data_IF_632143008876
#
_entry.id   IF_632143008876
#
_cell.length_a   1.000
_cell.length_b   1.000
_cell.length_c   1.000
_cell.angle_alpha   90.00
_cell.angle_beta   90.00
_cell.angle_gamma   90.00
#
_symmetry.space_group_name_H-M   'P 1'
#
loop_
_entity.id
_entity.type
_entity.pdbx_description
1 polymer ?
#
# COMPACT_ATOMS: atom_id res chain seq x y z
N UNK A 1 47.31 -20.08 -51.13
CA UNK A 1 46.72 -20.42 -50.21
C UNK A 1 47.55 -18.98 -48.74
N UNK A 2 48.47 -18.61 -48.80
CA UNK A 2 49.90 -17.71 -47.83
C UNK A 2 48.86 -16.15 -47.93
N UNK A 3 48.20 -15.63 -49.04
CA UNK A 3 47.70 -14.10 -49.33
C UNK A 3 46.48 -13.95 -48.79
N UNK A 4 45.37 -15.10 -48.52
CA UNK A 4 44.33 -15.33 -48.00
C UNK A 4 43.83 -15.52 -46.59
N UNK A 5 45.02 -15.64 -45.96
CA UNK A 5 45.40 -15.63 -44.25
C UNK A 5 45.66 -14.18 -44.03
N UNK A 6 46.56 -13.91 -44.66
CA UNK A 6 46.93 -12.31 -44.36
C UNK A 6 45.64 -11.11 -44.39
N UNK A 7 45.07 -11.11 -45.71
CA UNK A 7 43.75 -10.25 -45.86
C UNK A 7 42.58 -10.54 -44.30
N UNK A 8 42.53 -11.74 -43.94
CA UNK A 8 41.62 -12.20 -43.24
C UNK A 8 42.18 -11.89 -41.88
N UNK A 9 43.08 -11.75 -41.05
CA UNK A 9 43.99 -10.70 -39.99
C UNK A 9 43.90 -9.46 -40.21
N UNK A 10 43.85 -8.61 -41.13
CA UNK A 10 43.96 -7.35 -41.29
C UNK A 10 42.56 -6.69 -41.15
N UNK A 11 41.54 -7.93 -41.88
CA UNK A 11 40.06 -7.11 -41.13
C UNK A 11 39.62 -7.28 -39.49
N UNK A 12 40.01 -8.40 -38.92
CA UNK A 12 40.29 -8.63 -37.13
C UNK A 12 40.53 -7.19 -36.52
N UNK A 13 41.80 -7.23 -36.94
CA UNK A 13 42.34 -5.37 -36.49
C UNK A 13 41.48 -4.16 -36.84
N UNK A 14 40.13 -4.11 -37.30
CA UNK A 14 39.51 -3.01 -37.65
C UNK A 14 37.88 -3.17 -36.95
N UNK A 15 38.45 -3.42 -35.62
CA UNK A 15 37.53 -3.00 -34.54
C UNK A 15 37.58 -1.68 -33.96
N UNK A 16 37.05 -0.84 -34.19
CA UNK A 16 36.92 0.65 -33.73
C UNK A 16 36.47 0.10 -32.28
N UNK A 17 37.34 -0.06 -31.15
CA UNK A 17 37.55 0.09 -29.85
C UNK A 17 36.87 1.62 -29.77
N UNK A 18 35.37 2.11 -29.74
CA UNK A 18 35.14 3.11 -29.15
C UNK A 18 35.64 2.80 -27.84
N UNK A 19 36.39 4.50 -27.55
CA UNK A 19 36.88 4.06 -25.76
C UNK A 19 35.43 4.69 -25.21
N UNK A 20 34.60 3.56 -24.75
CA UNK A 20 32.88 4.17 -23.32
C UNK A 20 33.98 5.18 -22.42
N UNK A 21 33.60 6.63 -22.70
CA UNK A 21 34.10 7.72 -21.66
C UNK A 21 32.86 7.28 -21.08
N UNK A 22 33.22 6.45 -19.91
CA UNK A 22 32.06 6.62 -18.89
C UNK A 22 32.58 8.18 -17.83
N UNK A 23 32.09 9.07 -17.82
CA UNK A 23 32.14 10.11 -16.66
C UNK A 23 32.09 9.75 -15.98
N UNK A 24 32.78 9.15 -14.92
CA UNK A 24 32.73 8.73 -13.08
C UNK A 24 32.21 10.41 -12.59
N UNK A 25 31.24 10.47 -12.12
CA UNK A 25 30.53 11.60 -11.19
C UNK A 25 31.70 11.67 -9.92
N UNK A 26 32.34 13.29 -10.39
CA UNK A 26 33.32 14.07 -9.29
C UNK A 26 32.19 13.92 -7.91
N UNK A 27 32.73 13.25 -7.11
CA UNK A 27 31.65 13.26 -6.27
C UNK A 27 32.17 14.14 -4.83
N UNK A 28 33.30 14.75 -5.16
CA UNK A 28 33.95 15.67 -4.26
C UNK A 28 33.09 17.58 -5.13
N UNK A 29 33.01 17.36 -6.20
CA UNK A 29 31.84 18.42 -6.55
C UNK A 29 30.59 18.36 -6.90
N UNK A 30 29.89 18.24 -6.22
CA UNK A 30 28.51 17.68 -6.70
C UNK A 30 27.39 18.71 -7.23
N UNK A 31 27.08 18.49 -7.99
CA UNK A 31 26.02 19.73 -8.37
C UNK A 31 24.58 18.90 -8.56
N UNK A 32 23.60 19.73 -8.38
CA UNK A 32 22.05 18.60 -8.09
C UNK A 32 21.71 18.95 -9.20
N UNK A 33 21.27 17.32 -9.78
CA UNK A 33 20.47 17.70 -11.06
C UNK A 33 19.47 17.15 -11.33
N UNK A 34 18.88 17.02 -10.22
CA UNK A 34 17.29 16.51 -9.69
C UNK A 34 16.78 15.43 -9.74
N UNK A 35 15.71 14.44 -9.58
CA UNK A 35 15.09 13.72 -9.68
C UNK A 35 15.27 12.74 -10.77
N UNK A 36 15.65 10.89 -11.09
CA UNK A 36 16.16 10.47 -11.69
C UNK A 36 14.30 10.02 -12.61
N UNK A 37 14.26 10.72 -13.72
CA UNK A 37 13.00 10.62 -14.13
C UNK A 37 13.78 9.22 -15.35
N UNK A 38 12.86 8.29 -15.46
CA UNK A 38 12.81 6.93 -16.27
C UNK A 38 12.64 7.20 -17.39
N UNK A 39 11.26 7.65 -17.78
CA UNK A 39 10.81 8.12 -19.38
C UNK A 39 11.75 9.47 -20.44
N UNK A 40 12.71 10.16 -19.53
CA UNK A 40 13.16 11.03 -19.90
C UNK A 40 14.82 11.50 -19.31
N UNK A 41 15.70 10.18 -19.94
CA UNK A 41 16.95 10.17 -19.54
C UNK A 41 17.92 11.27 -19.62
N UNK A 42 18.35 11.70 -18.73
CA UNK A 42 19.21 12.94 -18.89
C UNK A 42 20.65 12.71 -19.54
N UNK A 43 20.60 12.96 -20.95
CA UNK A 43 22.00 12.46 -21.37
C UNK A 43 23.34 14.21 -20.79
N UNK A 44 23.87 13.55 -20.53
CA UNK A 44 25.20 14.65 -19.56
C UNK A 44 25.73 15.48 -21.00
N UNK A 45 24.94 16.49 -21.47
CA UNK A 45 25.71 17.41 -22.45
C UNK A 45 26.07 18.40 -22.08
N UNK A 46 26.83 19.13 -22.68
CA UNK A 46 27.86 19.56 -22.07
C UNK A 46 27.21 21.23 -21.73
N UNK A 47 28.07 21.55 -20.40
CA UNK A 47 27.48 22.76 -19.41
C UNK A 47 26.46 23.49 -20.62
N UNK A 48 25.22 23.60 -20.37
CA UNK A 48 24.41 24.84 -20.49
C UNK A 48 24.54 25.67 -19.43
N UNK A 49 24.91 26.94 -20.25
CA UNK A 49 25.11 28.19 -18.84
C UNK A 49 24.04 28.12 -17.56
N UNK A 50 24.74 28.01 -16.42
CA UNK A 50 23.61 28.66 -15.26
C UNK A 50 22.75 28.73 -15.60
N UNK A 51 21.23 29.11 -15.56
CA UNK A 51 20.44 29.72 -15.76
C UNK A 51 20.33 30.22 -14.35
N UNK A 52 20.72 31.50 -14.59
CA UNK A 52 20.19 32.66 -13.37
C UNK A 52 19.85 32.10 -12.45
N UNK A 53 20.19 31.59 -11.03
CA UNK A 53 19.08 30.94 -10.14
C UNK A 53 18.11 31.97 -9.87
N UNK A 54 16.95 31.29 -10.00
CA UNK A 54 15.55 31.90 -9.59
C UNK A 54 15.75 32.33 -8.12
N UNK A 55 15.01 33.62 -7.70
CA UNK A 55 15.40 33.97 -5.92
C UNK A 55 14.45 32.23 -5.31
N UNK A 56 15.56 31.72 -4.43
CA UNK A 56 15.15 30.90 -3.62
C UNK A 56 15.15 30.75 -2.20
N UNK A 57 13.67 30.95 -2.19
CA UNK A 57 12.97 31.32 0.16
C UNK A 57 13.24 29.57 0.31
N UNK A 58 13.93 30.38 1.67
CA UNK A 58 14.17 29.50 2.82
C UNK A 58 12.86 28.95 3.22
N UNK A 59 12.32 27.63 3.84
CA UNK A 59 11.16 26.99 4.02
C UNK A 59 11.52 25.63 4.93
N UNK A 60 10.77 25.68 5.47
CA UNK A 60 10.48 24.55 6.26
C UNK A 60 9.51 23.56 5.86
N UNK A 61 9.31 22.16 5.43
CA UNK A 61 8.96 21.55 4.84
C UNK A 61 8.51 20.03 5.86
N UNK A 62 7.24 19.51 5.12
CA UNK A 62 6.57 17.95 5.48
C UNK A 62 6.25 17.33 4.93
N UNK A 63 7.09 16.11 4.64
CA UNK A 63 6.56 15.17 3.74
C UNK A 63 5.65 14.85 4.34
N UNK A 64 4.17 14.23 3.49
CA UNK A 64 3.22 13.38 3.91
C UNK A 64 2.69 12.68 3.18
N UNK A 65 2.67 10.89 3.85
CA UNK A 65 2.23 9.93 2.88
C UNK A 65 0.40 10.10 3.32
N UNK A 66 -0.25 10.17 2.03
CA UNK A 66 -1.69 9.12 2.64
C UNK A 66 -1.97 7.52 2.17
N UNK A 67 -1.86 7.09 3.33
CA UNK A 67 -1.65 5.40 3.11
C UNK A 67 -3.27 5.57 2.84
N UNK A 68 -3.85 4.86 1.26
CA UNK A 68 -4.52 4.11 0.96
C UNK A 68 -5.55 3.72 2.20
N UNK A 69 -6.95 4.34 2.25
CA UNK A 69 -7.65 3.84 3.23
C UNK A 69 -7.85 2.24 2.69
N UNK A 70 -7.04 1.21 3.50
CA UNK A 70 -7.93 0.49 3.24
C UNK A 70 -8.28 -0.47 4.71
N UNK A 71 -9.62 -0.37 3.77
CA UNK A 71 -10.71 -1.51 5.19
C UNK A 71 -10.09 -2.73 5.57
N UNK A 72 -9.59 -2.42 7.01
CA UNK A 72 -9.64 -3.81 7.51
C UNK A 72 -10.16 -3.97 8.44
N UNK A 73 -10.42 -5.03 8.55
CA UNK A 73 -11.71 -5.56 9.90
C UNK A 73 -11.53 -7.36 9.98
N UNK A 74 -11.99 -7.24 11.41
CA UNK A 74 -11.70 -8.90 11.55
C UNK A 74 -12.68 -9.85 10.98
N UNK A 75 -11.99 -11.45 10.86
CA UNK A 75 -13.00 -12.43 10.18
C UNK A 75 -13.21 -13.51 11.09
N UNK A 76 -13.43 -14.53 10.99
CA UNK A 76 -13.05 -15.71 11.47
C UNK A 76 -12.79 -16.97 9.98
N UNK A 77 -11.72 -17.96 10.20
CA UNK A 77 -11.86 -19.33 9.69
C UNK A 77 -12.59 -20.32 10.01
N UNK A 78 -13.52 -21.04 9.55
CA UNK A 78 -13.99 -22.39 10.70
C UNK A 78 -13.24 -23.84 9.39
N UNK A 79 -13.21 -24.69 9.92
CA UNK A 79 -12.40 -26.29 9.58
C UNK A 79 -13.32 -27.11 10.32
N UNK A 80 -13.61 -27.97 9.92
CA UNK A 80 -14.42 -29.43 10.67
C UNK A 80 -13.89 -30.72 10.06
N UNK A 81 -13.32 -31.73 10.97
CA UNK A 81 -13.18 -32.77 9.89
C UNK A 81 -13.60 -33.81 10.98
N UNK A 82 -13.48 -34.93 10.48
CA UNK A 82 -13.92 -36.24 11.41
C UNK A 82 -12.70 -36.97 11.31
N UNK A 83 -12.41 -37.50 12.65
CA UNK A 83 -11.55 -38.42 13.24
C UNK A 83 -11.81 -39.98 12.80
N UNK A 84 -11.84 -40.94 12.35
CA UNK A 84 -12.07 -42.21 12.17
C UNK A 84 -11.39 -43.22 13.01
N UNK A 85 -11.60 -44.04 13.56
CA UNK A 85 -10.26 -45.44 14.49
C UNK A 85 -11.47 -46.33 13.87
N UNK A 86 -11.00 -47.37 12.86
CA UNK A 86 -10.96 -48.64 12.63
C UNK A 86 -10.53 -50.08 12.80
N UNK A 87 -11.02 -50.27 13.31
CA UNK A 87 -10.66 -52.13 14.10
C UNK A 87 -11.05 -52.90 13.74
N UNK A 88 -9.98 -53.95 12.74
CA UNK A 88 -10.30 -54.99 12.81
C UNK A 88 -9.83 -56.08 13.18
N UNK A 89 -10.33 -57.06 13.96
CA UNK A 89 -10.43 -57.98 14.83
C UNK A 89 -10.02 -59.43 13.95
N UNK A 90 -9.16 -60.02 13.28
CA UNK A 90 -8.73 -60.80 12.77
C UNK A 90 -8.77 -62.27 13.74
N UNK A 91 -9.53 -63.53 13.68
CA UNK A 91 -9.30 -64.61 14.20
C UNK A 91 -8.01 -65.59 13.75
N UNK A 92 -7.69 -65.16 12.71
CA UNK A 92 -6.48 -66.15 12.13
C UNK A 92 -5.22 -65.98 12.40
N UNK A 93 -4.96 -64.72 13.16
CA UNK A 93 -3.52 -64.09 13.47
C UNK A 93 -3.72 -63.82 14.85
N UNK A 94 -4.83 -64.02 15.59
CA UNK A 94 -4.98 -63.58 16.95
C UNK A 94 -4.65 -61.95 17.05
N UNK A 95 -4.73 -61.01 15.91
CA UNK A 95 -4.52 -59.54 16.12
C UNK A 95 -5.73 -58.69 15.91
N UNK A 96 -5.39 -57.45 16.32
CA UNK A 96 -6.46 -56.75 15.77
C UNK A 96 -5.36 -55.15 14.86
N UNK A 97 -6.00 -55.42 13.94
CA UNK A 97 -5.57 -54.55 13.22
C UNK A 97 -6.16 -52.56 13.28
N UNK A 98 -5.71 -51.63 13.48
CA UNK A 98 -6.34 -50.37 13.83
C UNK A 98 -5.81 -49.35 12.96
N UNK A 99 -6.87 -48.86 12.20
CA UNK A 99 -6.37 -47.66 11.18
C UNK A 99 -7.24 -46.54 11.51
N UNK A 100 -6.63 -45.20 11.71
CA UNK A 100 -6.78 -44.19 11.99
C UNK A 100 -7.01 -43.09 10.18
N UNK A 101 -7.99 -42.71 9.93
CA UNK A 101 -8.15 -42.15 9.12
C UNK A 101 -8.93 -40.61 9.45
N UNK A 102 -8.32 -39.87 8.76
CA UNK A 102 -9.57 -38.40 8.88
C UNK A 102 -9.82 -37.74 7.55
N UNK A 103 -10.96 -37.44 7.46
CA UNK A 103 -11.81 -36.68 6.59
C UNK A 103 -12.28 -35.37 7.07
N UNK A 104 -12.07 -34.16 6.05
CA UNK A 104 -12.87 -32.83 6.13
C UNK A 104 -13.92 -32.80 5.51
N UNK A 105 -14.69 -32.10 6.35
CA UNK A 105 -16.23 -31.63 6.23
C UNK A 105 -16.26 -30.52 5.91
N UNK A 106 -17.36 -29.86 4.83
CA UNK A 106 -17.26 -28.82 4.17
C UNK A 106 -18.54 -28.22 5.47
N UNK A 107 -18.43 -27.18 5.52
CA UNK A 107 -19.06 -26.25 6.60
C UNK A 107 -19.82 -25.46 5.65
N UNK A 108 -20.80 -25.15 6.65
CA UNK A 108 -21.76 -23.75 6.20
C UNK A 108 -21.20 -22.34 6.91
N UNK A 109 -21.72 -21.28 6.35
CA UNK A 109 -20.89 -20.43 6.97
C UNK A 109 -21.90 -19.99 8.02
N UNK A 110 -23.13 -20.64 8.14
CA UNK A 110 -24.37 -20.85 9.10
C UNK A 110 -23.79 -21.49 10.44
N UNK A 111 -23.08 -22.67 9.83
CA UNK A 111 -22.71 -23.44 11.07
C UNK A 111 -20.96 -22.98 11.37
N UNK A 112 -20.45 -22.11 10.55
CA UNK A 112 -19.49 -21.37 11.18
C UNK A 112 -19.90 -20.21 12.21
N UNK A 113 -21.12 -19.53 11.96
CA UNK A 113 -21.28 -18.73 13.26
C UNK A 113 -21.52 -19.19 14.22
N UNK A 114 -22.48 -20.59 14.07
CA UNK A 114 -22.61 -20.90 15.17
C UNK A 114 -21.36 -21.57 16.12
N UNK A 115 -20.44 -21.91 15.23
CA UNK A 115 -19.27 -22.37 16.17
C UNK A 115 -18.23 -21.29 17.01
N UNK A 116 -18.37 -19.99 16.62
CA UNK A 116 -17.88 -18.85 16.96
C UNK A 116 -18.73 -18.54 18.13
N UNK A 117 -20.27 -18.02 17.80
CA UNK A 117 -21.15 -17.63 19.16
C UNK A 117 -21.40 -18.66 19.80
N UNK A 118 -21.64 -19.85 19.83
CA UNK A 118 -22.19 -20.88 20.87
C UNK A 118 -21.22 -21.80 21.38
N UNK A 119 -19.82 -21.31 20.66
CA UNK A 119 -18.61 -22.38 21.18
C UNK A 119 -18.74 -23.09 21.14
N UNK A 120 -19.20 -24.21 20.15
CA UNK A 120 -20.09 -25.59 19.92
C UNK A 120 -19.49 -26.02 18.46
N UNK A 121 -18.95 -27.40 18.94
CA UNK A 121 -18.17 -28.17 17.76
C UNK A 121 -19.78 -29.57 17.73
N UNK A 122 -20.75 -29.39 17.32
CA UNK A 122 -21.91 -30.44 17.39
C UNK A 122 -22.16 -30.36 18.74
N UNK A 123 -22.27 -30.99 19.64
CA UNK A 123 -22.86 -31.21 20.57
C UNK A 123 -21.14 -30.50 22.30
N UNK A 124 -20.37 -30.71 21.22
CA UNK A 124 -19.28 -30.61 22.32
C UNK A 124 -18.91 -28.86 22.30
N UNK A 125 -18.62 -28.99 23.34
CA UNK A 125 -18.01 -27.34 23.69
C UNK A 125 -16.41 -27.21 23.44
N UNK A 126 -16.07 -25.66 22.77
CA UNK A 126 -14.71 -25.62 22.11
C UNK A 126 -14.68 -24.70 23.28
N UNK A 127 -12.83 -25.45 23.56
CA UNK A 127 -12.09 -24.48 24.17
C UNK A 127 -11.49 -23.05 23.48
N UNK A 128 -11.55 -21.71 24.36
CA UNK A 128 -10.56 -20.68 23.87
C UNK A 128 -9.47 -21.07 24.29
N UNK A 129 -8.89 -20.41 22.86
CA UNK A 129 -6.98 -20.29 22.23
C UNK A 129 -7.36 -18.54 22.43
N UNK A 130 -5.78 -18.57 22.42
CA UNK A 130 -5.73 -17.15 22.07
C UNK A 130 -5.67 -16.76 20.78
N UNK A 131 -5.63 -17.33 19.59
CA UNK A 131 -6.13 -16.81 18.32
C UNK A 131 -7.32 -17.51 17.58
N UNK A 132 -8.66 -18.04 18.67
CA UNK A 132 -9.33 -18.92 18.17
C UNK A 132 -10.38 -20.06 19.48
N UNK A 133 -11.04 -20.72 18.38
CA UNK A 133 -11.78 -21.89 19.37
C UNK A 133 -11.26 -23.25 18.80
N UNK A 134 -11.13 -24.44 19.64
CA UNK A 134 -11.35 -25.42 19.38
C UNK A 134 -11.89 -26.21 20.00
N UNK A 135 -11.83 -27.50 19.23
CA UNK A 135 -12.40 -28.89 19.92
C UNK A 135 -11.69 -30.14 19.11
N UNK A 136 -10.94 -30.60 20.04
CA UNK A 136 -9.56 -32.27 19.45
C UNK A 136 -10.16 -32.97 20.15
N UNK A 137 -10.57 -34.02 19.72
CA UNK A 137 -10.40 -35.22 20.48
C UNK A 137 -10.15 -36.58 19.51
N UNK A 138 -9.55 -37.96 20.37
CA UNK A 138 -9.39 -39.14 19.57
C UNK A 138 -10.19 -39.75 19.65
N UNK A 139 -10.82 -40.58 18.81
CA UNK A 139 -11.94 -41.57 18.73
C UNK A 139 -10.93 -42.71 19.79
N UNK A 140 -12.20 -42.76 20.48
CA UNK A 140 -11.53 -44.34 22.09
C UNK A 140 -12.72 -44.98 21.78
N UNK A 141 -12.01 -46.54 21.30
CA UNK A 141 -13.48 -47.28 21.68
C UNK A 141 -12.08 -48.91 21.72
N UNK A 142 -13.18 -50.14 21.25
CA UNK A 142 -12.04 -51.26 21.75
C UNK A 142 -12.52 -52.19 20.66
N UNK A 143 -11.75 -53.19 20.09
CA UNK A 143 -11.80 -54.02 19.16
C UNK A 143 -12.76 -55.08 19.53
N UNK A 144 -13.49 -55.94 18.75
CA UNK A 144 -14.26 -57.06 19.18
C UNK A 144 -13.97 -58.09 18.15
N UNK A 145 -13.56 -59.38 18.17
CA UNK A 145 -13.16 -60.42 17.57
C UNK A 145 -14.19 -60.65 16.59
N UNK A 146 -13.81 -61.09 15.02
CA UNK A 146 -14.39 -61.23 14.34
C UNK A 146 -15.42 -60.28 13.82
N UNK A 147 -14.69 -58.97 14.26
CA UNK A 147 -15.72 -57.92 13.53
C UNK A 147 -14.83 -56.78 13.33
N UNK A 148 -15.40 -55.71 12.38
CA UNK A 148 -15.06 -54.48 12.39
C UNK A 148 -15.90 -53.25 13.10
N UNK A 149 -15.32 -52.41 13.67
CA UNK A 149 -15.26 -51.70 14.46
C UNK A 149 -15.12 -50.53 14.35
N UNK A 150 -15.80 -49.27 14.14
CA UNK A 150 -15.36 -47.85 13.48
C UNK A 150 -16.28 -46.96 14.42
N UNK A 151 -15.22 -46.00 15.29
CA UNK A 151 -15.21 -45.12 16.00
C UNK A 151 -14.96 -43.53 15.50
N UNK A 152 -16.15 -42.89 15.65
CA UNK A 152 -15.75 -41.58 15.04
C UNK A 152 -15.81 -40.20 16.09
N UNK A 153 -14.89 -39.23 15.63
CA UNK A 153 -15.32 -38.05 16.63
C UNK A 153 -15.04 -37.22 16.08
N UNK A 154 -16.35 -35.76 16.01
CA UNK A 154 -15.92 -34.67 15.10
C UNK A 154 -15.16 -33.75 15.66
N UNK A 155 -14.06 -32.93 14.80
CA UNK A 155 -13.17 -32.23 15.87
C UNK A 155 -13.63 -30.66 14.72
N UNK A 156 -13.44 -29.45 15.27
CA UNK A 156 -13.75 -28.42 14.69
C UNK A 156 -12.93 -27.00 15.17
N UNK A 157 -11.94 -26.05 14.47
CA UNK A 157 -11.98 -25.40 14.80
C UNK A 157 -12.29 -23.84 14.08
N UNK A 158 -12.14 -22.73 14.95
CA UNK A 158 -12.57 -21.55 14.09
C UNK A 158 -11.04 -20.53 14.65
N UNK A 159 -10.66 -19.96 13.92
CA UNK A 159 -9.36 -18.93 13.83
C UNK A 159 -10.05 -18.01 13.75
N UNK A 160 -9.40 -17.01 14.30
CA UNK A 160 -9.44 -15.57 14.28
C UNK A 160 -8.58 -14.80 13.25
N UNK A 161 -8.97 -14.20 12.02
CA UNK A 161 -8.46 -13.78 10.80
C UNK A 161 -8.85 -12.50 10.94
N UNK A 162 -7.28 -11.33 9.82
CA UNK A 162 -7.73 -10.14 9.60
C UNK A 162 -7.87 -10.56 8.14
N UNK A 163 -9.40 -9.59 7.33
CA UNK A 163 -9.26 -9.50 6.70
C UNK A 163 -9.13 -7.89 6.24
N UNK A 164 -8.26 -7.17 4.19
CA UNK A 164 -8.09 -6.36 4.01
C UNK A 164 -8.34 -5.93 2.86
N UNK A 165 -9.45 -4.37 2.26
CA UNK A 165 -9.43 -4.39 1.48
C UNK A 165 -8.63 -2.93 0.70
N UNK A 166 -8.28 -2.55 -0.32
CA UNK A 166 -7.97 -1.75 -0.53
C UNK A 166 -9.13 -0.29 -1.20
N UNK A 167 -10.24 -1.24 -2.22
CA UNK A 167 -11.17 -0.32 -2.59
C UNK A 167 -12.29 -1.16 -2.88
N UNK A 168 -13.37 -0.53 -2.61
CA UNK A 168 -14.56 -0.75 -2.38
C UNK A 168 -14.98 -2.29 -3.48
N UNK A 169 -14.75 -2.09 -5.06
CA UNK A 169 -14.48 -3.04 -6.49
C UNK A 169 -13.08 -3.80 -6.29
N UNK A 170 -12.48 -3.90 -5.27
CA UNK A 170 -11.24 -4.76 -5.43
C UNK A 170 -11.23 -6.03 -4.47
N UNK A 171 -10.70 -7.66 -4.87
CA UNK A 171 -10.88 -8.35 -4.17
C UNK A 171 -10.38 -8.21 -2.51
N UNK A 172 -11.18 -8.86 -1.95
CA UNK A 172 -10.87 -8.95 -0.03
C UNK A 172 -9.50 -9.85 -0.26
N UNK A 173 -8.27 -9.39 0.96
CA UNK A 173 -7.29 -10.12 0.65
C UNK A 173 -7.35 -10.92 2.30
N UNK A 174 -6.91 -12.11 2.10
CA UNK A 174 -7.22 -13.05 3.29
C UNK A 174 -5.59 -13.58 3.32
N UNK A 175 -5.30 -13.86 4.47
CA UNK A 175 -3.96 -14.74 4.49
C UNK A 175 -4.17 -16.25 3.91
N UNK A 176 -5.08 -16.87 3.05
CA UNK A 176 -5.48 -17.54 2.63
C UNK A 176 -5.25 -17.37 0.75
N UNK A 177 -5.43 -15.58 0.62
CA UNK A 177 -5.05 -15.05 -0.51
C UNK A 177 -5.94 -14.41 -1.06
N UNK A 178 -6.49 -13.96 -1.89
CA UNK A 178 -7.75 -12.96 -2.88
C UNK A 178 -8.88 -13.95 -2.60
N UNK A 179 -9.84 -13.34 -2.17
CA UNK A 179 -11.49 -13.56 -1.85
C UNK A 179 -12.19 -12.71 -3.28
N UNK A 180 -12.37 -13.71 -4.24
CA UNK A 180 -12.91 -12.82 -5.86
C UNK A 180 -14.84 -12.45 -5.00
N UNK A 181 -15.28 -11.90 -4.17
CA UNK A 181 -16.60 -11.89 -3.42
C UNK A 181 -17.17 -10.81 -3.44
N UNK A 182 -18.31 -10.30 -3.57
CA UNK A 182 -19.03 -8.97 -3.20
C UNK A 182 -19.14 -8.87 -2.03
N UNK A 183 -19.03 -7.52 -1.47
CA UNK A 183 -19.15 -6.66 -0.76
C UNK A 183 -20.23 -7.06 0.48
N UNK A 184 -21.28 -7.52 -0.04
CA UNK A 184 -22.66 -7.74 0.63
C UNK A 184 -22.93 -9.15 1.05
N UNK A 185 -21.98 -10.20 0.58
CA UNK A 185 -21.97 -11.86 1.23
C UNK A 185 -21.58 -11.98 2.30
N UNK A 186 -20.59 -11.48 3.20
CA UNK A 186 -20.10 -11.63 4.32
C UNK A 186 -19.42 -12.75 4.86
N UNK A 187 -19.88 -13.54 3.83
CA UNK A 187 -18.68 -14.98 3.87
C UNK A 187 -17.83 -15.28 2.39
N UNK A 188 -16.94 -16.52 2.51
CA UNK A 188 -16.76 -16.67 1.38
C UNK A 188 -16.37 -18.27 1.70
N UNK A 189 -16.49 -19.47 0.44
CA UNK A 189 -16.15 -20.86 0.83
C UNK A 189 -14.77 -20.86 0.07
N UNK A 190 -14.09 -21.64 0.51
CA UNK A 190 -12.80 -21.85 -0.88
C UNK A 190 -12.24 -23.11 0.09
N UNK A 191 -12.52 -24.50 -0.64
CA UNK A 191 -11.57 -25.51 -0.28
C UNK A 191 -12.54 -26.21 1.05
N UNK A 192 -11.48 -26.53 2.04
CA UNK A 192 -12.17 -26.86 3.23
C UNK A 192 -12.67 -25.86 4.06
N UNK A 193 -12.62 -24.44 3.62
CA UNK A 193 -12.25 -23.31 4.69
C UNK A 193 -13.46 -22.78 4.01
N UNK A 194 -14.37 -22.44 5.45
CA UNK A 194 -14.97 -21.57 5.55
C UNK A 194 -14.86 -19.95 6.41
N UNK A 195 -14.55 -19.33 5.09
CA UNK A 195 -14.14 -17.77 5.91
C UNK A 195 -15.40 -17.03 6.46
N UNK A 196 -16.00 -16.27 7.61
CA UNK A 196 -16.97 -15.77 7.82
C UNK A 196 -16.28 -14.33 8.60
N UNK A 197 -17.74 -13.12 7.88
CA UNK A 197 -16.94 -11.79 8.71
C UNK A 197 -17.95 -10.86 9.24
N UNK A 198 -17.73 -10.12 10.01
CA UNK A 198 -19.20 -8.98 10.17
C UNK A 198 -19.03 -7.91 9.95
N UNK A 199 -19.69 -7.14 10.52
CA UNK A 199 -19.58 -5.17 9.74
C UNK A 199 -18.14 -4.80 9.59
N UNK A 200 -17.74 -4.06 8.36
CA UNK A 200 -16.91 -3.77 8.10
C UNK A 200 -16.67 -2.38 8.73
N UNK A 201 -15.68 -2.57 9.82
CA UNK A 201 -15.04 -1.15 10.47
C UNK A 201 -14.19 -0.82 9.56
N UNK A 202 -14.59 0.49 8.80
CA UNK A 202 -13.55 1.34 7.86
C UNK A 202 -12.58 2.44 9.02
N UNK A 203 -11.01 1.69 8.83
CA UNK A 203 -10.51 2.30 9.75
C UNK A 203 -9.66 3.74 8.87
N UNK A 204 -10.67 4.88 8.84
CA UNK A 204 -10.01 6.08 8.22
C UNK A 204 -8.77 6.35 7.74
N UNK A 205 -8.36 6.81 6.92
CA UNK A 205 -7.52 6.96 6.24
C UNK A 205 -6.50 7.53 7.23
N UNK A 206 -5.38 7.31 7.67
CA UNK A 206 -4.44 8.11 8.47
C UNK A 206 -3.54 9.03 7.59
N UNK A 207 -3.23 10.43 7.54
CA UNK A 207 -2.02 11.00 7.23
C UNK A 207 -0.71 10.27 8.03
N UNK A 208 0.43 10.12 7.67
CA UNK A 208 1.76 9.59 8.00
C UNK A 208 2.52 10.64 7.69
N UNK A 209 3.42 10.87 8.41
CA UNK A 209 4.44 11.74 8.33
C UNK A 209 5.61 11.52 8.18
N UNK A 210 6.24 11.65 6.92
CA UNK A 210 7.61 10.68 6.63
C UNK A 210 8.82 11.71 6.62
N UNK A 211 8.65 12.57 6.69
CA UNK A 211 9.35 13.74 6.99
C UNK A 211 9.13 15.53 7.32
N UNK A 212 10.04 16.09 8.09
CA UNK A 212 9.84 17.04 8.57
C UNK A 212 11.50 18.04 8.32
N UNK A 213 11.49 18.80 7.30
CA UNK A 213 13.15 19.29 7.26
C UNK A 213 13.12 21.00 6.39
N UNK A 214 14.23 21.23 6.66
CA UNK A 214 14.62 22.40 6.00
C UNK A 214 14.93 22.45 4.49
N UNK A 215 14.69 23.38 3.47
CA UNK A 215 14.65 23.40 1.76
C UNK A 215 14.61 24.68 1.81
N UNK A 216 15.05 24.93 0.65
CA UNK A 216 14.86 25.84 -0.81
C UNK A 216 13.79 25.73 -1.92
N UNK A 217 12.62 26.71 -1.90
CA UNK A 217 11.40 26.62 -2.40
C UNK A 217 11.90 27.76 -3.65
N UNK A 218 12.08 26.92 -5.13
CA UNK A 218 12.19 27.80 -6.21
C UNK A 218 10.85 27.94 -7.04
N UNK A 219 10.51 29.12 -7.02
CA UNK A 219 9.23 29.15 -7.83
C UNK A 219 9.48 30.03 -9.33
N UNK A 220 8.60 29.39 -10.37
CA UNK A 220 8.86 29.80 -11.52
C UNK A 220 8.76 31.44 -11.79
N UNK A 221 9.67 32.25 -12.48
CA UNK A 221 9.23 33.73 -12.75
C UNK A 221 7.59 34.02 -13.25
N UNK A 222 7.31 33.24 -14.37
CA UNK A 222 6.86 33.38 -15.14
C UNK A 222 5.23 32.18 -15.17
N UNK A 223 4.23 32.23 -15.77
CA UNK A 223 3.57 30.78 -15.71
C UNK A 223 3.46 30.05 -16.93
N UNK A 224 4.88 29.62 -16.75
CA UNK A 224 4.91 28.31 -18.15
C UNK A 224 3.94 27.74 -17.89
N UNK A 225 3.69 26.65 -19.14
CA UNK A 225 2.76 25.84 -18.65
C UNK A 225 2.66 24.69 -17.68
N UNK A 226 3.89 24.96 -17.06
CA UNK A 226 4.21 23.83 -15.59
C UNK A 226 3.73 24.91 -14.63
N UNK A 227 2.60 24.70 -14.07
CA UNK A 227 2.22 25.40 -12.98
C UNK A 227 2.69 24.72 -11.83
N UNK A 228 4.03 24.02 -11.67
CA UNK A 228 4.93 23.58 -10.79
C UNK A 228 5.94 24.45 -10.24
N UNK A 229 5.98 24.30 -8.86
CA UNK A 229 7.04 24.89 -8.58
C UNK A 229 8.36 23.49 -7.84
N UNK A 230 9.28 24.12 -7.25
CA UNK A 230 10.25 23.20 -6.93
C UNK A 230 10.78 23.37 -5.64
N UNK A 231 10.98 22.24 -4.77
CA UNK A 231 11.59 22.93 -3.29
C UNK A 231 13.13 21.56 -3.38
N UNK A 232 14.37 22.03 -3.37
CA UNK A 232 15.62 21.87 -3.15
C UNK A 232 15.91 21.99 -1.62
N UNK A 233 16.71 20.53 -1.34
CA UNK A 233 16.54 20.06 0.19
C UNK A 233 18.18 19.90 -0.14
N UNK A 234 18.91 20.82 0.05
CA UNK A 234 20.92 20.40 -0.05
C UNK A 234 21.18 19.30 1.35
N UNK A 235 20.74 19.18 2.05
CA UNK A 235 21.61 18.46 2.98
C UNK A 235 20.78 16.95 2.89
N UNK A 236 19.92 16.71 2.25
CA UNK A 236 19.52 15.57 2.06
C UNK A 236 19.48 15.18 0.24
N UNK A 237 19.96 16.33 -0.44
CA UNK A 237 20.19 15.99 -1.68
C UNK A 237 19.28 15.77 -2.62
N UNK A 238 18.18 16.12 -2.06
CA UNK A 238 16.87 15.64 -2.87
C UNK A 238 16.47 17.31 -3.43
N UNK A 239 15.42 17.08 -4.80
CA UNK A 239 14.92 17.96 -5.31
C UNK A 239 13.31 17.13 -5.22
N UNK A 240 12.38 18.24 -5.18
CA UNK A 240 11.04 17.56 -5.02
C UNK A 240 10.15 18.76 -6.00
N UNK A 241 9.44 18.12 -6.95
CA UNK A 241 8.39 18.97 -8.43
C UNK A 241 7.13 18.71 -7.62
N UNK A 242 6.39 20.13 -7.64
CA UNK A 242 5.13 19.45 -7.28
C UNK A 242 4.35 21.01 -7.57
N UNK A 243 3.17 20.75 -8.29
CA UNK A 243 2.30 21.18 -8.85
C UNK A 243 1.65 22.63 -7.28
N UNK A 244 1.52 23.94 -7.91
CA UNK A 244 1.11 24.99 -7.39
C UNK A 244 -0.55 24.69 -6.72
N UNK A 245 -0.95 24.13 -7.39
CA UNK A 245 -2.70 23.98 -7.22
C UNK A 245 -2.51 22.84 -6.04
N UNK A 246 -3.24 23.20 -4.82
CA UNK A 246 -3.29 22.81 -3.53
C UNK A 246 -3.82 21.47 -3.65
N UNK A 247 -3.83 20.44 -2.93
CA UNK A 247 -4.80 19.12 -2.59
C UNK A 247 -5.84 19.63 -1.28
N UNK A 248 -7.20 19.34 -1.20
CA UNK A 248 -8.07 20.01 -0.43
C UNK A 248 -8.46 18.96 0.55
N UNK A 249 -7.69 17.45 0.03
CA UNK A 249 -8.27 16.41 0.20
C UNK A 249 -6.98 15.95 1.76
N UNK A 250 -6.74 16.93 2.05
CA UNK A 250 -5.19 16.58 3.00
C UNK A 250 -5.67 17.72 3.93
N UNK A 251 -5.33 17.64 5.72
CA UNK A 251 -5.21 18.54 6.81
C UNK A 251 -3.92 18.06 7.10
N UNK A 252 -2.89 19.24 7.49
CA UNK A 252 -3.08 20.72 6.91
C UNK A 252 -2.96 20.49 4.97
N UNK A 253 -3.45 21.99 4.73
CA UNK A 253 -3.96 21.72 2.60
C UNK A 253 -2.01 21.50 2.14
N UNK A 254 -2.29 20.69 1.24
CA UNK A 254 -0.85 20.41 1.27
C UNK A 254 -0.47 19.82 -0.51
N UNK A 255 0.89 19.81 -1.08
CA UNK A 255 0.80 19.66 -2.80
C UNK A 255 1.28 18.76 -2.88
N UNK A 256 0.41 18.20 -4.25
CA UNK A 256 0.93 16.14 -4.53
C UNK A 256 2.10 16.31 -4.84
N UNK A 257 2.99 15.36 -4.55
CA UNK A 257 4.81 15.20 -5.36
C UNK A 257 4.33 14.47 -6.80
N UNK A 258 4.95 15.30 -7.13
CA UNK A 258 5.12 15.08 -8.79
C UNK A 258 5.82 13.32 -8.88
N UNK A 259 5.35 12.26 -9.58
CA UNK A 259 5.91 10.76 -9.76
C UNK A 259 5.99 10.26 -8.30
N UNK A 260 5.19 10.56 -7.15
CA UNK A 260 5.01 10.09 -6.02
C UNK A 260 3.74 9.44 -5.71
N UNK A 261 3.32 8.57 -5.74
CA UNK A 261 1.62 8.67 -5.26
C UNK A 261 1.45 8.77 -3.80
N UNK A 262 0.28 9.23 -3.58
CA UNK A 262 -0.32 9.49 -1.83
C UNK A 262 0.91 10.30 -1.19
N UNK A 263 1.34 11.47 -1.91
CA UNK A 263 2.77 11.93 -1.12
C UNK A 263 1.93 13.55 -1.46
N UNK A 264 2.56 13.79 -0.44
CA UNK A 264 2.56 15.24 -0.31
C UNK A 264 2.82 16.48 0.45
N UNK A 265 3.52 17.53 0.08
CA UNK A 265 4.35 18.79 0.81
C UNK A 265 3.66 19.09 1.58
N UNK A 266 3.54 19.31 3.09
CA UNK A 266 2.55 20.86 3.48
C UNK A 266 4.09 21.60 3.84
N UNK A 267 3.64 23.22 3.94
CA UNK A 267 4.51 24.49 4.73
C UNK A 267 3.78 25.24 5.55
N UNK A 268 4.78 25.60 6.02
CA UNK A 268 4.21 26.61 7.18
C UNK A 268 3.13 27.44 6.53
N UNK A 269 2.75 28.52 7.20
CA UNK A 269 1.67 29.44 6.85
C UNK A 269 1.89 30.71 5.78
N UNK A 270 3.13 31.10 5.88
CA UNK A 270 4.07 32.02 5.15
C UNK A 270 4.48 31.56 3.52
N UNK A 271 4.92 30.23 3.63
CA UNK A 271 4.97 29.64 2.39
C UNK A 271 3.84 29.39 1.45
N UNK A 272 2.51 28.80 2.52
CA UNK A 272 1.43 28.23 1.83
C UNK A 272 0.76 29.54 1.49
N UNK A 273 1.00 30.83 2.29
CA UNK A 273 0.19 32.34 1.46
C UNK A 273 1.01 32.65 0.17
N UNK A 274 2.46 32.23 0.36
CA UNK A 274 3.34 32.83 -1.34
C UNK A 274 2.72 31.43 -2.31
N UNK A 275 2.72 30.44 -2.13
CA UNK A 275 2.25 29.73 -2.92
C UNK A 275 1.04 29.36 -3.64
N UNK A 276 0.18 30.31 -2.63
CA UNK A 276 -1.45 30.46 -3.01
C UNK A 276 -1.73 31.69 -3.87
N UNK A 277 -1.41 33.13 -3.28
CA UNK A 277 -0.97 34.19 -3.96
C UNK A 277 -0.43 33.67 -5.70
N UNK A 278 0.23 32.97 -5.68
CA UNK A 278 0.94 32.74 -7.12
C UNK A 278 -0.25 31.85 -7.97
N UNK A 279 -0.62 30.90 -7.27
CA UNK A 279 -1.41 30.38 -8.47
C UNK A 279 -2.78 31.04 -8.55
N UNK A 280 -3.56 31.97 -7.50
CA UNK A 280 -4.22 32.80 -8.31
C UNK A 280 -4.03 34.15 -8.78
N UNK A 281 -2.60 34.31 -9.27
CA UNK A 281 -1.77 35.35 -9.99
C UNK A 281 -2.15 34.28 -11.46
N UNK A 282 -1.87 33.01 -11.59
CA UNK A 282 -2.02 32.57 -12.82
C UNK A 282 -2.84 32.20 -13.02
N UNK A 283 -4.18 31.90 -12.44
CA UNK A 283 -5.55 31.66 -12.99
C UNK A 283 -5.93 33.48 -13.74
N UNK A 284 -5.76 34.16 -12.50
CA UNK A 284 -5.88 35.66 -13.28
C UNK A 284 -5.66 36.09 -14.57
N UNK A 285 -4.13 35.58 -15.30
CA UNK A 285 -3.59 35.53 -15.75
C UNK A 285 -4.00 34.81 -17.28
N UNK A 286 -4.37 33.60 -16.94
CA UNK A 286 -5.02 32.21 -17.58
C UNK A 286 -6.99 33.29 -18.47
N UNK A 287 -6.92 34.04 -17.15
CA UNK A 287 -8.37 34.51 -17.19
C UNK A 287 -8.41 35.63 -18.19
N UNK A 288 -7.28 36.41 -18.18
CA UNK A 288 -6.87 37.44 -19.11
C UNK A 288 -6.98 37.36 -20.72
N UNK A 289 -6.35 36.13 -21.05
CA UNK A 289 -6.15 35.39 -21.99
C UNK A 289 -7.00 35.03 -22.59
N UNK A 290 -8.73 34.74 -21.95
CA UNK A 290 -9.36 34.17 -22.44
C UNK A 290 -11.02 35.73 -22.47
N UNK A 291 -10.80 36.33 -23.38
CA UNK A 291 -12.20 37.21 -23.48
C UNK A 291 -13.60 36.41 -23.04
N UNK A 292 -13.90 36.05 -21.83
CA UNK A 292 -14.91 35.52 -20.88
C UNK A 292 -15.14 36.46 -19.79
N UNK A 293 -15.78 37.94 -20.08
CA UNK A 293 -16.25 38.19 -18.64
C UNK A 293 -17.23 37.55 -18.01
N UNK A 294 -17.06 37.23 -16.36
CA UNK A 294 -18.14 37.21 -15.45
C UNK A 294 -17.82 36.45 -14.72
N UNK A 295 -17.73 36.56 -13.11
CA UNK A 295 -18.05 36.88 -11.84
C UNK A 295 -16.60 36.77 -11.38
N UNK A 296 -16.58 37.64 -10.45
CA UNK A 296 -15.77 37.07 -8.78
C UNK A 296 -16.15 36.73 -8.56
N UNK A 297 -16.42 35.52 -7.59
CA UNK A 297 -16.69 34.87 -6.11
C UNK A 297 -15.81 35.39 -5.01
N UNK A 298 -16.08 36.74 -4.45
CA UNK A 298 -15.78 36.41 -2.89
C UNK A 298 -15.88 35.51 -2.02
N UNK A 299 -15.68 34.60 -1.39
CA UNK A 299 -14.91 35.36 0.41
C UNK A 299 -14.21 34.01 0.83
N UNK A 300 -13.09 34.53 1.69
CA UNK A 300 -12.32 33.86 1.90
C UNK A 300 -11.83 34.41 3.42
N UNK A 301 -12.49 36.02 4.14
CA UNK A 301 -12.22 36.27 4.92
C UNK A 301 -12.64 36.23 5.65
N UNK A 302 -13.53 35.21 6.45
CA UNK A 302 -14.74 35.13 7.52
C UNK A 302 -13.82 33.38 8.33
N UNK A 303 -12.53 32.91 8.32
CA UNK A 303 -11.69 32.00 9.26
C UNK A 303 -10.20 32.59 10.06
N UNK A 304 -10.17 34.02 10.08
CA UNK A 304 -9.59 34.21 11.61
C UNK A 304 -9.91 36.12 11.79
N UNK A 305 -10.69 35.51 13.15
CA UNK A 305 -11.24 36.33 14.07
C UNK A 305 -10.19 36.03 14.99
N UNK A 306 -9.24 36.19 15.63
CA UNK A 306 -8.76 35.65 16.71
C UNK A 306 -8.80 37.13 17.57
N UNK A 307 -9.22 37.50 18.31
CA UNK A 307 -8.77 38.36 19.44
C UNK A 307 -8.29 39.49 19.77
N UNK A 308 -8.89 40.71 20.00
CA UNK A 308 -7.66 42.03 20.43
C UNK A 308 -7.65 41.80 21.70
N UNK A 309 -5.76 41.48 22.25
CA UNK A 309 -5.58 41.71 23.31
C UNK A 309 -6.05 43.26 23.82
N UNK A 310 -5.99 43.45 25.40
CA UNK A 310 -5.90 44.32 26.45
C UNK A 310 -5.61 45.60 25.78
N UNK A 311 -6.27 47.36 26.22
CA UNK A 311 -5.93 48.31 26.38
C UNK A 311 -5.60 48.58 28.22
N UNK A 312 -4.51 49.12 28.22
CA UNK A 312 -4.66 49.70 29.40
C UNK A 312 -5.61 51.20 29.62
N UNK A 313 -5.80 51.07 30.69
CA UNK A 313 -6.86 52.15 31.60
C UNK A 313 -7.47 51.79 33.17
#
# INVERSE_FOLDING_TARGET
MQTLLFLLCLLHSLNPTYPIYASICDCNNMKIRGILDFELPYYCDNEKPETQHLPRMPTTYTLVTKQKPAATWKGWTCRQWTKTKKITGSFWIGYFDTVYSQETILITPLECWRMVNDKKCGDNNMQTEPTGLSFAATPTGEGKWYAIKEYQTLNCIAEQITLRQEKPDSPIESPFGLLNTTQQEGQFIQNQNTIVWGERTTNSSYTQTLLKEKGYLEVPREPESDNSSRLYDISRQIKISFPNKPDKDIVPIGHKVVGIPLTYLTFPAETTKILYEMFKNTIATGLKNTNLATPVCEDYRELYKSRPQRSLL
#
